data_IF_643031937963
#
_entry.id   IF_643031937963
#
_cell.length_a   1.000
_cell.length_b   1.000
_cell.length_c   1.000
_cell.angle_alpha   90.00
_cell.angle_beta   90.00
_cell.angle_gamma   90.00
#
_symmetry.space_group_name_H-M   'P 1'
#
loop_
_entity.id
_entity.type
_entity.pdbx_description
1 polymer ?
#
# COMPACT_ATOMS: atom_id res chain seq x y z
N UNK A 1 -4.43 -12.57 1.46
CA UNK A 1 -4.45 -10.96 0.56
C UNK A 1 -5.03 -11.20 -0.79
N UNK A 2 -5.62 -10.46 -1.41
CA UNK A 2 -5.56 -10.49 -2.60
C UNK A 2 -5.05 -9.52 -3.49
N UNK A 3 -3.84 -9.11 -3.72
CA UNK A 3 -2.99 -8.43 -4.42
C UNK A 3 -3.55 -8.50 -5.98
N UNK A 4 -4.47 -7.01 -6.36
CA UNK A 4 -4.74 -6.03 -7.82
C UNK A 4 -3.83 -5.80 -8.14
N UNK A 5 -2.57 -6.40 -8.31
CA UNK A 5 -1.86 -6.28 -9.73
C UNK A 5 -3.40 -5.63 -10.69
N UNK A 6 -2.40 -4.53 -11.23
CA UNK A 6 -3.73 -4.13 -12.62
C UNK A 6 -3.96 -5.00 -13.13
N UNK A 7 -5.14 -4.84 -13.76
CA UNK A 7 -5.58 -5.84 -15.44
C UNK A 7 -4.58 -4.98 -16.61
N UNK A 8 -3.99 -3.86 -16.54
CA UNK A 8 -3.07 -3.32 -17.28
C UNK A 8 -1.12 -3.28 -16.52
N UNK A 9 -0.68 -4.53 -17.20
CA UNK A 9 0.99 -4.22 -16.89
C UNK A 9 1.64 -3.15 -17.37
N UNK A 10 2.46 -2.58 -16.63
CA UNK A 10 3.32 -1.37 -16.87
C UNK A 10 4.29 -1.89 -17.82
N UNK A 11 3.86 -1.27 -19.41
CA UNK A 11 4.88 -2.16 -20.33
C UNK A 11 6.36 -1.85 -20.36
N UNK A 12 7.14 -3.16 -20.85
CA UNK A 12 8.55 -3.28 -20.16
C UNK A 12 9.34 -1.84 -20.53
N UNK A 13 8.96 -0.99 -21.52
CA UNK A 13 9.68 0.51 -21.45
C UNK A 13 8.95 1.12 -20.29
N UNK A 14 8.07 0.91 -19.33
CA UNK A 14 7.48 2.02 -18.68
C UNK A 14 8.18 1.69 -17.34
N UNK A 15 8.61 0.44 -17.22
CA UNK A 15 9.65 -0.06 -15.61
C UNK A 15 10.47 0.44 -15.75
N UNK A 16 11.61 0.16 -16.65
CA UNK A 16 12.78 0.62 -16.73
C UNK A 16 12.86 1.93 -16.55
N UNK A 17 12.05 3.19 -16.87
CA UNK A 17 12.08 4.46 -16.74
C UNK A 17 11.53 4.76 -15.15
N UNK A 18 10.66 4.35 -14.18
CA UNK A 18 10.28 4.23 -12.90
C UNK A 18 11.41 4.24 -11.52
N UNK A 19 11.09 4.42 -11.10
CA UNK A 19 12.06 4.81 -9.66
C UNK A 19 10.31 3.90 -8.80
N UNK A 20 11.83 3.08 -7.71
CA UNK A 20 11.07 2.53 -6.98
C UNK A 20 9.37 2.74 -5.97
N UNK A 21 9.23 3.86 -5.96
CA UNK A 21 8.01 3.87 -4.99
C UNK A 21 7.45 4.42 -5.68
N UNK A 22 7.54 5.26 -7.34
CA UNK A 22 6.35 4.90 -8.64
C UNK A 22 6.39 3.63 -9.40
N UNK A 23 7.36 2.71 -9.22
CA UNK A 23 6.44 1.59 -9.74
C UNK A 23 5.71 0.63 -8.55
N UNK A 24 5.80 0.74 -7.29
CA UNK A 24 5.21 0.31 -6.35
C UNK A 24 3.70 0.77 -6.04
N UNK A 25 3.98 2.56 -6.73
CA UNK A 25 1.86 2.61 -6.71
C UNK A 25 1.25 2.46 -8.05
N UNK A 26 2.47 2.28 -9.36
CA UNK A 26 1.47 1.17 -10.64
C UNK A 26 1.11 0.08 -10.17
N UNK A 27 1.96 -0.73 -9.27
CA UNK A 27 1.74 -2.22 -9.14
C UNK A 27 0.70 -2.54 -8.51
N UNK A 28 0.53 -1.33 -7.23
CA UNK A 28 -0.85 -1.49 -6.22
C UNK A 28 -2.40 -0.41 -6.47
N UNK A 29 -1.86 -0.28 -7.76
CA UNK A 29 -2.88 0.73 -8.27
C UNK A 29 -3.70 1.94 -7.36
N UNK A 30 -2.42 2.32 -6.80
CA UNK A 30 -2.84 3.47 -5.68
C UNK A 30 -2.29 4.82 -6.16
N UNK A 31 -3.68 5.91 -5.55
CA UNK A 31 -4.21 7.11 -6.00
C UNK A 31 -2.47 8.13 -5.21
N UNK A 32 -2.28 9.10 -5.70
CA UNK A 32 -1.46 10.00 -5.11
C UNK A 32 -1.53 10.66 -3.67
N UNK A 33 -2.50 10.39 -3.15
CA UNK A 33 -3.48 10.11 -1.37
C UNK A 33 -2.89 8.78 -0.86
N UNK A 34 -3.25 7.70 -1.41
CA UNK A 34 -2.85 6.45 -0.84
C UNK A 34 -1.19 6.35 -0.80
N UNK A 35 -0.90 6.97 -2.36
CA UNK A 35 0.69 6.67 -1.89
C UNK A 35 1.65 7.54 -1.02
N UNK A 36 1.22 8.43 -1.11
CA UNK A 36 1.44 9.50 0.16
C UNK A 36 1.66 8.81 1.49
N UNK A 37 0.04 8.51 1.98
CA UNK A 37 0.41 8.32 3.12
C UNK A 37 0.92 6.77 3.10
N UNK A 38 1.09 5.59 2.33
CA UNK A 38 1.64 4.60 2.39
C UNK A 38 3.22 4.45 2.66
N UNK A 39 3.66 5.64 1.85
CA UNK A 39 5.10 6.27 1.98
C UNK A 39 5.69 6.75 3.43
N UNK A 40 4.29 7.87 3.50
CA UNK A 40 4.60 8.35 5.25
C UNK A 40 4.38 6.91 6.38
N UNK A 41 3.60 5.82 5.96
CA UNK A 41 3.81 4.98 6.96
C UNK A 41 4.87 3.87 7.24
N UNK A 42 5.56 3.50 5.96
CA UNK A 42 7.11 3.24 6.18
C UNK A 42 7.66 3.83 6.85
N UNK A 43 8.04 5.13 6.92
CA UNK A 43 9.13 6.03 7.67
C UNK A 43 8.26 6.42 9.39
N UNK A 44 6.82 6.27 9.14
CA UNK A 44 6.62 6.73 10.46
C UNK A 44 6.05 5.49 10.90
N UNK A 45 5.98 4.37 11.60
CA UNK A 45 5.22 3.16 11.86
C UNK A 45 4.43 4.09 13.60
N UNK A 46 3.35 3.44 13.81
CA UNK A 46 2.64 3.68 14.98
C UNK A 46 1.87 4.49 14.79
N UNK A 47 1.71 5.31 14.16
CA UNK A 47 1.42 6.98 13.83
C UNK A 47 -0.77 7.25 14.37
N UNK A 48 -0.80 7.89 14.67
CA UNK A 48 -2.02 8.19 14.66
C UNK A 48 -3.22 8.85 13.27
N UNK A 49 -4.23 8.53 12.56
CA UNK A 49 -4.98 8.94 11.64
C UNK A 49 -5.14 10.83 11.39
N UNK A 50 -4.71 11.55 13.04
CA UNK A 50 -4.24 12.43 13.07
C UNK A 50 -3.01 12.73 12.48
N UNK A 51 -1.86 12.63 13.18
CA UNK A 51 -0.48 12.81 12.89
C UNK A 51 -0.55 12.39 11.06
N UNK A 52 -0.70 11.68 10.46
CA UNK A 52 -0.71 11.84 9.06
C UNK A 52 -1.32 12.47 8.40
N UNK A 53 -2.74 12.93 8.85
CA UNK A 53 -3.22 14.34 8.44
C UNK A 53 -2.53 15.47 8.31
N UNK A 54 -2.14 15.80 9.54
CA UNK A 54 -0.99 16.76 9.73
C UNK A 54 0.10 16.93 8.58
N UNK A 55 0.30 15.12 8.28
CA UNK A 55 2.16 15.67 7.72
C UNK A 55 1.58 15.26 6.27
N UNK A 56 0.25 14.85 5.81
CA UNK A 56 0.13 15.18 4.40
C UNK A 56 -0.72 16.37 3.77
N UNK A 57 -0.96 17.31 5.14
CA UNK A 57 -2.20 18.54 4.63
C UNK A 57 -3.07 18.21 4.16
N UNK A 58 -4.06 17.05 4.44
CA UNK A 58 -5.54 16.55 4.04
C UNK A 58 -5.95 16.86 5.05
N UNK A 59 -7.12 16.75 5.37
CA UNK A 59 -8.49 15.99 6.41
C UNK A 59 -8.36 14.99 6.76
N UNK A 60 -8.71 14.92 8.13
CA UNK A 60 -8.35 13.70 8.88
C UNK A 60 -9.68 12.32 8.12
N UNK A 61 -10.65 12.82 7.74
CA UNK A 61 -11.28 12.23 7.11
C UNK A 61 -11.33 11.64 5.82
N UNK A 62 -10.28 12.37 4.78
CA UNK A 62 -9.52 11.88 3.46
C UNK A 62 -8.68 10.85 3.53
N UNK A 63 -7.92 11.47 4.80
CA UNK A 63 -6.70 10.40 5.25
C UNK A 63 -6.98 9.05 5.71
N UNK A 64 -8.72 8.64 6.55
CA UNK A 64 -9.06 8.10 6.97
C UNK A 64 -9.52 6.96 5.96
N UNK A 65 -10.11 7.40 4.66
CA UNK A 65 -10.74 6.90 3.39
C UNK A 65 -9.61 6.08 2.83
N UNK A 66 -8.09 6.86 2.85
CA UNK A 66 -6.86 6.34 2.11
C UNK A 66 -6.42 5.46 2.93
N UNK A 67 -6.62 5.23 4.41
CA UNK A 67 -6.13 4.03 5.49
C UNK A 67 -6.90 2.99 5.20
N UNK A 68 -8.53 3.46 5.04
CA UNK A 68 -9.52 2.48 4.79
C UNK A 68 -9.43 1.46 3.71
N UNK A 69 -8.93 1.97 2.48
CA UNK A 69 -8.18 1.11 1.42
C UNK A 69 -7.29 0.43 1.75
N UNK A 70 -5.73 1.11 2.08
CA UNK A 70 -5.01 0.28 2.11
C UNK A 70 -4.82 -0.54 3.33
N UNK A 71 -5.84 -0.60 4.45
CA UNK A 71 -6.37 -1.61 4.92
C UNK A 71 -7.00 -2.87 4.14
N UNK A 72 -7.58 -2.38 3.42
CA UNK A 72 -8.13 -3.44 2.41
C UNK A 72 -7.82 -4.12 1.64
N UNK A 73 -6.55 -3.61 1.05
CA UNK A 73 -5.38 -4.01 0.40
C UNK A 73 -4.30 -4.57 1.13
N UNK A 74 -5.04 -4.86 2.41
CA UNK A 74 -3.55 -5.41 3.39
C UNK A 74 -2.37 -4.83 3.76
N UNK A 75 -2.37 -3.52 2.89
CA UNK A 75 -1.07 -2.80 2.67
C UNK A 75 -1.01 -2.09 4.23
N UNK A 76 -1.57 -1.78 4.82
CA UNK A 76 -1.17 -1.01 6.29
C UNK A 76 -2.51 -2.01 7.37
N UNK A 77 -1.66 -1.99 8.36
CA UNK A 77 -2.36 -2.53 9.84
C UNK A 77 -2.74 -1.73 10.57
N UNK A 78 -3.93 -2.03 11.97
CA UNK A 78 -4.35 -1.03 12.49
C UNK A 78 -4.17 -1.74 14.09
N UNK A 79 -3.47 -1.15 15.18
CA UNK A 79 -3.58 -1.50 16.26
C UNK A 79 -4.31 -0.21 17.13
N UNK A 80 -5.33 -1.00 18.05
CA UNK A 80 -5.73 0.01 19.46
C UNK A 80 -4.97 -0.01 20.23
N UNK A 81 -4.75 1.06 20.58
CA UNK A 81 -4.24 1.08 22.26
C UNK A 81 -5.14 1.52 23.53
N UNK A 82 -4.96 0.68 24.40
CA UNK A 82 -6.03 1.73 25.38
C UNK A 82 -5.59 2.86 26.00
N UNK A 83 -6.09 3.25 26.48
CA UNK A 83 -6.33 5.01 26.85
C UNK A 83 -6.64 5.20 28.14
N UNK A 84 -6.16 5.88 29.32
CA UNK A 84 -7.10 5.89 30.38
C UNK A 84 -8.16 6.21 30.58
N UNK A 85 -8.83 7.35 29.23
CA UNK A 85 -10.15 7.10 28.62
C UNK A 85 -10.33 6.80 27.24
N UNK A 86 -11.25 5.40 26.94
CA UNK A 86 -11.21 4.99 25.37
C UNK A 86 -10.30 4.96 24.79
N UNK A 87 -9.88 4.42 23.72
CA UNK A 87 -8.67 4.20 22.69
C UNK A 87 -8.06 5.10 21.75
N UNK A 88 -6.67 4.58 21.37
CA UNK A 88 -6.56 5.39 20.34
C UNK A 88 -6.21 4.07 18.73
N UNK A 89 -6.12 4.25 17.56
CA UNK A 89 -6.13 3.84 16.49
C UNK A 89 -4.24 4.35 16.00
N UNK A 90 -3.79 3.37 16.27
CA UNK A 90 -2.17 3.60 15.56
C UNK A 90 -2.12 2.59 14.25
N UNK A 91 -1.69 2.78 13.11
CA UNK A 91 -1.50 2.57 11.88
C UNK A 91 0.42 2.61 11.60
N UNK A 92 0.26 1.33 10.97
CA UNK A 92 1.34 1.31 10.09
C UNK A 92 1.23 0.53 8.99
N UNK A 93 2.60 0.72 8.14
CA UNK A 93 2.69 -0.11 6.83
C UNK A 93 2.79 -1.45 7.10
N UNK A 94 2.78 -2.45 6.43
CA UNK A 94 3.39 -3.57 6.54
C UNK A 94 4.99 -3.56 5.91
N UNK A 95 6.18 -4.44 6.25
CA UNK A 95 6.84 -3.96 5.92
C UNK A 95 7.79 -3.98 4.40
N UNK A 96 8.49 -2.79 3.68
CA UNK A 96 8.55 -3.13 2.39
C UNK A 96 9.37 -4.19 2.02
N UNK A 97 10.14 -5.14 3.17
CA UNK A 97 10.26 -6.32 2.30
C UNK A 97 9.30 -7.41 1.82
N UNK A 98 8.35 -7.53 3.33
CA UNK A 98 7.20 -8.09 2.65
C UNK A 98 6.02 -7.91 1.46
N UNK A 99 6.22 -6.25 1.17
CA UNK A 99 5.00 -5.98 0.43
C UNK A 99 5.71 -6.80 -1.37
N UNK A 100 7.30 -6.08 -1.34
CA UNK A 100 8.78 -6.85 -2.48
C UNK A 100 7.80 -7.97 -2.40
N UNK A 101 8.54 -9.36 -1.78
CA UNK A 101 8.15 -10.78 -1.48
C UNK A 101 6.59 -10.62 -2.39
N UNK A 102 5.39 -9.89 -1.99
CA UNK A 102 4.40 -10.89 -1.94
C UNK A 102 3.80 -10.24 -3.67
N UNK A 103 4.18 -9.11 -4.18
CA UNK A 103 4.16 -8.29 -5.73
C UNK A 103 5.24 -9.62 -6.28
N UNK A 104 6.49 -9.92 -6.17
CA UNK A 104 7.21 -11.22 -6.64
C UNK A 104 6.90 -12.33 -6.94
N UNK A 105 5.99 -12.76 -5.64
CA UNK A 105 4.90 -13.52 -6.16
C UNK A 105 3.81 -14.02 -6.82
N UNK A 106 3.23 -12.96 -6.38
CA UNK A 106 2.01 -12.65 -7.70
C UNK A 106 2.17 -12.60 -8.88
N UNK A 107 2.94 -11.66 -9.59
CA UNK A 107 3.73 -11.93 -10.70
C UNK A 107 4.34 -13.24 -11.16
N UNK A 108 4.90 -14.14 -10.77
CA UNK A 108 5.21 -15.39 -10.87
C UNK A 108 4.06 -16.48 -11.38
N UNK A 109 3.13 -16.43 -10.12
CA UNK A 109 1.80 -17.27 -10.50
C UNK A 109 1.37 -16.38 -11.89
N UNK A 110 0.99 -15.34 -12.09
CA UNK A 110 0.78 -14.95 -13.47
C UNK A 110 1.79 -15.32 -14.57
N UNK A 111 2.74 -15.53 -14.48
CA UNK A 111 3.56 -16.07 -15.57
C UNK A 111 3.34 -17.52 -15.65
N UNK A 112 2.82 -18.50 -14.58
CA UNK A 112 2.62 -19.77 -14.64
C UNK A 112 1.02 -19.68 -15.06
N UNK A 113 0.01 -19.15 -15.01
CA UNK A 113 -1.06 -18.59 -15.81
C UNK A 113 -0.72 -18.85 -17.78
N UNK A 114 -0.04 -18.05 -17.37
CA UNK A 114 0.26 -17.92 -19.07
C UNK A 114 0.96 -18.40 -19.97
N UNK A 115 1.67 -19.34 -19.03
CA UNK A 115 2.54 -20.64 -19.83
C UNK A 115 1.41 -21.71 -19.68
N UNK A 116 0.60 -21.84 -18.71
CA UNK A 116 -0.12 -23.00 -18.81
C UNK A 116 -1.79 -22.83 -19.99
N UNK A 117 -1.88 -21.67 -20.43
CA UNK A 117 -2.59 -21.36 -21.83
C UNK A 117 -1.92 -21.02 -22.78
N UNK A 118 -0.76 -20.89 -22.78
CA UNK A 118 -0.22 -21.25 -24.25
C UNK A 118 0.22 -22.35 -24.86
N UNK A 119 0.20 -23.07 -23.70
CA UNK A 119 0.49 -24.47 -23.89
C UNK A 119 -0.89 -25.26 -24.37
#
# INVERSE_FOLDING_TARGET
MRFLMNENLCSKLQIDKMDEDRLLSCLLSLNDLESTVLFYLFSHPGVTARDIAQAVERHRSTVQKALDQLMSQGLAVRRADSLKRGYIYRYSAISRKKLKEAIIEEAKEWCKMIEEKLA
#
